data_IF_217114776784
#
_entry.id   IF_217114776784
#
_cell.length_a   1.000
_cell.length_b   1.000
_cell.length_c   1.000
_cell.angle_alpha   90.00
_cell.angle_beta   90.00
_cell.angle_gamma   90.00
#
_symmetry.space_group_name_H-M   'P 1'
#
loop_
_entity.id
_entity.type
_entity.pdbx_description
1 polymer ?
#
# COMPACT_ATOMS: atom_id res chain seq x y z
N UNK A 1 -43.88 -5.01 -5.89
CA UNK A 1 -43.46 -4.14 -4.69
C UNK A 1 -41.84 -4.68 -5.03
N UNK A 2 -41.74 -5.71 -3.97
CA UNK A 2 -40.39 -6.26 -4.18
C UNK A 2 -39.34 -6.48 -5.05
N UNK A 3 -39.86 -6.05 -6.44
CA UNK A 3 -38.96 -6.10 -8.16
C UNK A 3 -38.33 -4.97 -7.42
N UNK A 4 -39.22 -3.61 -7.02
CA UNK A 4 -38.72 -2.38 -7.07
C UNK A 4 -37.59 -1.90 -6.16
N UNK A 5 -38.05 -2.38 -4.83
CA UNK A 5 -37.13 -2.43 -3.91
C UNK A 5 -35.82 -3.32 -3.83
N UNK A 6 -35.98 -4.38 -4.69
CA UNK A 6 -34.64 -4.88 -5.05
C UNK A 6 -33.59 -4.13 -5.95
N UNK A 7 -34.32 -3.41 -6.92
CA UNK A 7 -33.94 -2.90 -8.17
C UNK A 7 -33.01 -1.40 -7.49
N UNK A 8 -33.81 -1.32 -6.51
CA UNK A 8 -33.36 0.39 -5.79
C UNK A 8 -32.40 -0.60 -4.24
N UNK A 9 -32.31 -1.54 -4.09
CA UNK A 9 -31.04 -1.47 -3.36
C UNK A 9 -29.51 -2.04 -3.88
N UNK A 10 -29.92 -2.54 -5.51
CA UNK A 10 -28.72 -3.20 -6.07
C UNK A 10 -28.26 -1.52 -6.76
N UNK A 11 -29.04 -0.75 -6.81
CA UNK A 11 -28.41 0.95 -7.30
C UNK A 11 -27.68 1.29 -5.59
N UNK A 12 -28.41 1.25 -4.74
CA UNK A 12 -27.88 2.20 -3.75
C UNK A 12 -26.38 0.86 -3.39
N UNK A 13 -26.17 -0.46 -3.81
CA UNK A 13 -24.98 -1.21 -3.67
C UNK A 13 -24.22 -0.75 -4.50
N UNK A 14 -24.35 -0.57 -5.67
CA UNK A 14 -23.06 -0.44 -6.63
C UNK A 14 -22.73 1.48 -6.33
N UNK A 15 -23.95 2.38 -6.04
CA UNK A 15 -23.28 3.71 -5.61
C UNK A 15 -22.23 3.41 -4.74
N UNK A 16 -22.83 2.71 -3.51
CA UNK A 16 -21.83 2.72 -2.40
C UNK A 16 -20.19 1.60 -2.62
N UNK A 17 -20.51 0.82 -3.30
CA UNK A 17 -19.36 0.23 -4.12
C UNK A 17 -17.83 1.05 -4.98
N UNK A 18 -18.56 2.14 -5.76
CA UNK A 18 -17.82 2.48 -6.60
C UNK A 18 -17.34 3.98 -5.61
N UNK A 19 -18.47 4.18 -4.34
CA UNK A 19 -17.66 5.52 -3.83
C UNK A 19 -16.39 4.80 -2.92
N UNK A 20 -16.46 3.31 -2.49
CA UNK A 20 -15.73 2.79 -1.25
C UNK A 20 -14.18 2.45 -2.34
N UNK A 21 -14.51 2.47 -3.67
CA UNK A 21 -13.17 2.27 -4.88
C UNK A 21 -12.72 3.45 -5.29
N UNK A 22 -13.40 4.58 -4.50
CA UNK A 22 -12.57 5.99 -4.52
C UNK A 22 -11.86 6.43 -3.49
N UNK A 23 -12.70 6.32 -2.41
CA UNK A 23 -12.01 6.27 -1.22
C UNK A 23 -10.60 5.21 -0.90
N UNK A 24 -10.64 3.84 -1.75
CA UNK A 24 -9.40 3.32 -1.62
C UNK A 24 -8.25 3.66 -2.34
N UNK A 25 -8.77 4.68 -3.36
CA UNK A 25 -7.59 5.25 -4.57
C UNK A 25 -7.46 6.54 -4.00
N UNK A 26 -7.87 6.87 -3.23
CA UNK A 26 -7.22 8.44 -2.67
C UNK A 26 -6.32 8.10 -1.28
N UNK A 27 -6.55 7.13 -0.76
CA UNK A 27 -6.20 6.76 0.37
C UNK A 27 -5.07 6.54 0.24
N UNK A 28 -4.57 5.41 -1.14
CA UNK A 28 -3.32 5.12 -1.46
C UNK A 28 -2.26 6.50 -1.56
N UNK A 29 -3.48 7.31 -2.42
CA UNK A 29 -2.42 8.12 -3.20
C UNK A 29 -1.82 9.24 -2.35
N UNK A 30 -2.72 9.22 -1.29
CA UNK A 30 -2.58 9.88 0.70
C UNK A 30 -1.34 9.30 0.96
N UNK A 31 -1.63 8.59 0.96
CA UNK A 31 -0.28 7.43 1.78
C UNK A 31 0.86 7.86 1.08
N UNK A 32 0.74 7.27 -0.12
CA UNK A 32 2.19 7.93 -0.88
C UNK A 32 2.61 9.01 -0.98
N UNK A 33 1.94 9.78 -0.62
CA UNK A 33 2.39 11.43 -0.52
C UNK A 33 2.52 11.75 1.20
N UNK A 34 1.93 11.27 2.12
CA UNK A 34 2.88 11.41 3.09
C UNK A 34 4.43 10.35 3.20
N UNK A 35 4.34 9.13 2.83
CA UNK A 35 5.34 8.56 2.85
C UNK A 35 6.64 9.27 2.08
N UNK A 36 6.70 9.85 0.86
CA UNK A 36 7.43 10.66 0.02
C UNK A 36 7.31 11.95 1.10
N UNK A 37 6.57 12.36 1.23
CA UNK A 37 6.98 13.46 2.60
C UNK A 37 7.84 13.52 3.68
N UNK A 38 7.67 12.64 4.28
CA UNK A 38 8.10 12.20 5.41
C UNK A 38 9.75 11.55 5.21
N UNK A 39 9.46 10.77 4.37
CA UNK A 39 11.45 10.62 3.82
C UNK A 39 12.05 11.64 3.41
N UNK A 40 11.45 12.85 2.88
CA UNK A 40 11.89 14.27 2.20
C UNK A 40 12.51 15.03 3.77
N UNK A 41 11.60 15.06 4.54
CA UNK A 41 11.72 15.92 5.58
C UNK A 41 13.03 15.45 6.56
N UNK A 42 12.88 13.95 6.65
CA UNK A 42 13.94 13.24 7.25
C UNK A 42 15.31 13.34 6.62
N UNK A 43 15.28 13.09 5.53
CA UNK A 43 16.83 13.75 4.76
C UNK A 43 17.32 14.96 4.79
N UNK A 44 16.69 15.87 5.22
CA UNK A 44 16.49 17.55 5.04
C UNK A 44 17.19 17.48 6.61
N UNK A 45 16.80 17.44 7.50
CA UNK A 45 17.26 17.11 8.74
C UNK A 45 18.48 16.64 9.01
N UNK A 46 18.83 15.40 8.21
CA UNK A 46 20.18 14.63 8.08
C UNK A 46 20.73 15.75 8.14
N UNK A 47 20.40 16.03 6.63
CA UNK A 47 21.50 17.37 5.92
C UNK A 47 21.92 18.71 7.09
N UNK A 48 20.76 18.85 7.67
CA UNK A 48 20.80 19.96 8.19
C UNK A 48 22.17 19.76 9.56
N UNK A 49 21.58 18.76 10.31
CA UNK A 49 22.51 18.62 11.23
C UNK A 49 23.97 18.17 10.96
N UNK A 50 24.07 17.76 9.61
CA UNK A 50 25.22 17.57 9.27
C UNK A 50 26.15 18.55 9.08
N UNK A 51 25.42 19.66 8.93
CA UNK A 51 26.18 21.00 8.52
C UNK A 51 26.09 21.62 9.74
N UNK A 52 25.16 21.63 10.86
CA UNK A 52 25.58 21.95 12.43
C UNK A 52 26.61 21.72 13.02
N UNK A 53 26.26 20.29 12.94
CA UNK A 53 28.08 19.48 13.61
C UNK A 53 29.20 19.67 12.90
N UNK A 54 29.29 20.00 11.72
CA UNK A 54 30.68 21.30 11.44
C UNK A 54 30.66 22.07 11.80
N UNK A 55 30.01 23.13 11.84
CA UNK A 55 29.63 24.37 12.63
C UNK A 55 29.95 24.27 13.85
N UNK A 56 29.59 23.36 14.48
CA UNK A 56 29.47 23.13 15.79
C UNK A 56 31.12 22.47 16.03
N UNK A 57 31.99 21.81 15.57
CA UNK A 57 33.64 21.46 15.30
C UNK A 57 34.53 22.49 15.32
N UNK A 58 34.16 23.68 13.92
CA UNK A 58 35.03 24.66 13.91
C UNK A 58 34.45 25.61 15.30
N UNK A 59 33.33 25.90 15.95
CA UNK A 59 33.23 26.03 17.18
C UNK A 59 33.83 25.87 17.97
N UNK A 60 34.33 24.42 18.18
CA UNK A 60 34.87 23.84 19.44
C UNK A 60 36.00 24.13 19.25
N UNK A 61 36.77 23.74 17.97
CA UNK A 61 38.03 24.54 17.81
C UNK A 61 38.79 25.71 18.27
N UNK A 62 37.62 26.69 17.68
CA UNK A 62 37.86 28.46 18.03
C UNK A 62 37.87 28.50 19.39
N UNK A 63 37.05 27.76 20.45
CA UNK A 63 37.47 28.12 22.10
C UNK A 63 38.57 27.48 22.14
N UNK A 64 38.96 25.93 22.00
CA UNK A 64 40.07 25.39 22.18
C UNK A 64 41.23 26.49 21.66
N UNK A 65 41.44 26.86 20.80
CA UNK A 65 42.85 27.73 20.32
C UNK A 65 42.36 29.24 21.16
N UNK A 66 41.07 29.75 21.70
CA UNK A 66 40.93 30.94 22.57
C UNK A 66 39.71 30.55 23.55
N UNK A 67 40.10 30.72 24.72
CA UNK A 67 39.13 30.59 25.44
C UNK A 67 38.31 31.62 26.22
N UNK A 68 37.61 32.47 25.14
CA UNK A 68 36.61 33.35 25.65
C UNK A 68 35.32 33.21 25.65
N UNK A 69 34.20 33.93 26.45
CA UNK A 69 32.75 33.72 26.36
C UNK A 69 32.09 33.49 25.31
N UNK A 70 32.78 34.54 24.55
CA UNK A 70 31.46 34.49 23.31
C UNK A 70 31.85 33.15 22.50
N UNK A 71 33.01 32.97 22.36
CA UNK A 71 33.56 31.11 21.90
C UNK A 71 32.54 30.32 22.45
N UNK A 72 32.36 30.27 24.01
CA UNK A 72 31.89 29.35 24.86
C UNK A 72 30.26 29.57 24.54
N UNK A 73 29.66 30.68 24.57
CA UNK A 73 27.92 30.97 23.62
C UNK A 73 28.02 30.36 22.61
N UNK A 74 28.41 30.44 22.06
CA UNK A 74 28.92 29.96 20.83
C UNK A 74 28.59 28.01 20.57
N UNK A 75 29.20 27.52 21.23
CA UNK A 75 29.46 26.25 21.15
C UNK A 75 28.62 25.58 21.94
N UNK A 76 27.93 26.60 23.23
CA UNK A 76 26.62 25.98 23.67
C UNK A 76 24.94 25.72 22.35
N UNK A 77 25.27 26.91 22.07
CA UNK A 77 24.34 27.52 20.79
C UNK A 77 24.28 26.60 19.74
N UNK A 78 25.69 25.88 19.36
CA UNK A 78 25.30 24.95 18.24
C UNK A 78 24.91 23.46 18.93
N UNK A 79 25.87 23.49 19.84
CA UNK A 79 25.29 21.98 20.71
C UNK A 79 24.07 21.94 20.84
N UNK A 80 23.30 22.66 21.44
CA UNK A 80 21.49 23.12 21.74
C UNK A 80 20.98 22.67 20.12
N UNK A 81 21.45 23.56 19.22
CA UNK A 81 20.99 23.45 18.42
C UNK A 81 21.14 21.89 17.34
N UNK A 82 22.28 21.73 17.93
CA UNK A 82 22.33 20.18 17.30
C UNK A 82 21.90 18.83 18.15
N UNK A 83 21.36 18.59 19.62
CA UNK A 83 20.51 18.44 19.87
C UNK A 83 19.20 18.35 19.51
N UNK A 84 18.40 19.43 19.83
CA UNK A 84 17.30 19.52 18.69
C UNK A 84 17.13 19.05 17.35
N UNK A 85 17.78 19.15 16.17
CA UNK A 85 17.99 18.50 14.91
C UNK A 85 17.92 16.82 15.17
N UNK A 86 18.94 16.57 16.45
CA UNK A 86 18.60 14.97 16.37
C UNK A 86 17.54 14.44 17.05
N UNK A 87 16.75 14.99 17.67
CA UNK A 87 15.36 14.39 18.57
C UNK A 87 14.34 14.87 17.17
N UNK A 88 14.68 15.96 16.50
CA UNK A 88 13.72 15.96 15.20
C UNK A 88 13.56 15.41 14.58
N UNK A 89 15.28 14.72 13.90
CA UNK A 89 15.77 13.33 13.23
C UNK A 89 14.94 12.20 13.82
N UNK A 90 14.73 11.83 14.91
CA UNK A 90 14.38 10.66 15.61
C UNK A 90 12.72 10.98 15.53
N UNK A 91 12.20 12.05 15.51
CA UNK A 91 10.58 12.62 15.53
C UNK A 91 10.42 11.83 13.96
N UNK A 92 10.86 12.89 12.90
CA UNK A 92 10.74 12.12 11.38
C UNK A 92 10.64 10.85 11.15
N UNK A 93 12.44 10.33 11.40
CA UNK A 93 12.45 8.67 11.54
C UNK A 93 10.82 8.34 12.15
N UNK A 94 10.31 7.89 13.03
CA UNK A 94 9.37 7.82 13.78
C UNK A 94 7.90 7.91 12.73
N UNK A 95 7.57 9.14 12.23
CA UNK A 95 6.98 9.33 11.26
C UNK A 95 7.07 9.17 9.79
N UNK A 96 8.37 8.56 9.51
CA UNK A 96 8.25 7.98 8.02
C UNK A 96 8.35 6.36 8.42
N UNK A 97 8.84 6.18 9.35
CA UNK A 97 8.16 4.28 9.27
C UNK A 97 6.81 3.97 9.55
N UNK A 98 5.95 5.28 10.39
CA UNK A 98 4.72 5.03 10.58
C UNK A 98 3.75 5.17 9.43
N UNK A 99 4.35 6.12 8.45
CA UNK A 99 3.68 6.32 7.19
C UNK A 99 4.43 4.90 6.05
N UNK A 100 5.48 4.93 6.05
CA UNK A 100 5.42 3.55 5.74
C UNK A 100 4.59 2.11 5.54
N UNK A 101 4.31 2.03 6.94
CA UNK A 101 3.47 0.66 7.59
C UNK A 101 2.36 1.20 7.12
N UNK A 102 1.59 2.19 6.83
CA UNK A 102 0.37 2.72 6.69
C UNK A 102 0.32 2.36 5.19
N UNK A 103 0.66 2.93 4.49
CA UNK A 103 1.13 2.98 3.12
C UNK A 103 1.22 1.45 2.41
N UNK A 104 2.16 0.76 3.39
CA UNK A 104 2.49 -0.61 2.91
C UNK A 104 1.19 -1.49 3.39
N UNK A 105 0.14 -0.99 4.32
CA UNK A 105 -1.05 -1.81 4.74
C UNK A 105 -2.18 -1.52 3.83
N UNK A 106 -2.31 -0.26 3.37
CA UNK A 106 -3.36 0.06 3.13
C UNK A 106 -2.99 -0.29 1.33
N UNK A 107 -1.83 -0.14 0.66
CA UNK A 107 -1.62 -0.82 -0.45
C UNK A 107 -2.00 -2.11 -0.82
N UNK A 108 -1.26 -2.70 0.54
CA UNK A 108 -1.82 -4.66 1.15
C UNK A 108 -3.16 -5.02 0.85
N UNK A 109 -4.17 -4.30 1.49
CA UNK A 109 -5.88 -3.95 1.35
C UNK A 109 -6.31 -3.81 -0.02
N UNK A 110 -5.82 -2.62 -0.52
CA UNK A 110 -6.36 -2.49 -1.95
C UNK A 110 -6.03 -3.70 -2.93
N UNK A 111 -4.73 -4.20 -2.85
CA UNK A 111 -4.46 -5.22 -3.52
C UNK A 111 -5.57 -6.71 -3.52
N UNK A 112 -5.50 -7.05 -2.13
CA UNK A 112 -6.71 -7.80 -1.47
C UNK A 112 -8.04 -8.22 -1.91
N UNK A 113 -8.33 -6.69 -1.98
CA UNK A 113 -10.19 -5.97 -2.26
C UNK A 113 -10.13 -6.60 -3.94
N UNK A 114 -8.77 -6.00 -4.50
CA UNK A 114 -8.90 -5.99 -6.01
C UNK A 114 -8.89 -7.50 -6.38
N UNK A 115 -8.02 -8.54 -5.67
CA UNK A 115 -8.44 -9.95 -6.09
C UNK A 115 -9.28 -10.55 -5.61
N UNK A 116 -9.80 -10.13 -4.74
CA UNK A 116 -11.21 -10.79 -4.11
C UNK A 116 -12.17 -10.17 -4.72
N UNK A 117 -12.60 -9.38 -5.18
CA UNK A 117 -13.18 -8.73 -6.41
C UNK A 117 -13.15 -9.51 -7.52
N UNK A 118 -11.74 -9.99 -8.21
CA UNK A 118 -11.54 -10.77 -9.38
C UNK A 118 -12.10 -12.25 -8.95
N UNK A 119 -11.87 -12.55 -7.71
CA UNK A 119 -11.88 -13.94 -7.50
C UNK A 119 -13.20 -14.66 -6.89
N UNK A 120 -13.98 -13.24 -7.07
CA UNK A 120 -16.00 -13.36 -6.60
C UNK A 120 -16.34 -14.22 -7.81
N UNK A 121 -16.99 -15.17 -7.43
CA UNK A 121 -17.69 -16.23 -8.32
C UNK A 121 -18.76 -15.67 -9.12
N UNK A 122 -18.87 -15.32 -10.87
CA UNK A 122 -20.29 -14.34 -11.29
C UNK A 122 -21.27 -15.81 -11.04
N UNK A 123 -21.74 -15.48 -9.79
CA UNK A 123 -23.18 -16.72 -9.23
C UNK A 123 -24.17 -15.65 -9.91
N UNK A 124 -24.39 -15.79 -11.63
CA UNK A 124 -25.55 -16.04 -12.32
C UNK A 124 -25.31 -16.42 -13.72
N UNK A 125 -25.27 -17.38 -14.19
CA UNK A 125 -26.17 -18.14 -15.35
C UNK A 125 -25.30 -19.47 -15.62
N UNK A 126 -25.82 -20.29 -14.69
CA UNK A 126 -26.34 -21.53 -14.91
C UNK A 126 -27.28 -22.14 -14.54
N UNK A 127 -28.35 -21.37 -14.66
CA UNK A 127 -29.55 -21.94 -14.22
C UNK A 127 -30.63 -22.98 -15.86
N UNK A 128 -30.20 -24.17 -16.05
CA UNK A 128 -30.93 -24.99 -16.48
C UNK A 128 -30.91 -24.76 -17.64
N UNK A 129 -29.77 -25.54 -18.62
CA UNK A 129 -30.30 -26.47 -20.08
C UNK A 129 -29.83 -27.98 -19.61
N UNK A 130 -31.19 -28.20 -20.17
CA UNK A 130 -32.15 -29.81 -19.26
C UNK A 130 -31.22 -30.50 -20.09
N UNK A 131 -30.77 -31.64 -19.58
CA UNK A 131 -29.81 -32.86 -20.33
C UNK A 131 -30.86 -33.55 -21.40
N UNK A 132 -30.24 -33.58 -22.49
CA UNK A 132 -31.29 -34.25 -23.46
C UNK A 132 -30.93 -35.98 -23.26
N UNK A 133 -32.29 -36.14 -23.02
CA UNK A 133 -32.56 -37.71 -23.02
C UNK A 133 -31.56 -38.71 -23.68
N UNK A 134 -30.70 -39.75 -23.15
CA UNK A 134 -30.57 -40.60 -23.47
C UNK A 134 -31.50 -41.83 -24.17
N UNK A 135 -31.94 -42.13 -24.95
CA UNK A 135 -32.81 -43.50 -25.46
C UNK A 135 -31.55 -44.72 -25.71
N UNK A 136 -31.82 -46.00 -24.68
CA UNK A 136 -31.38 -46.73 -24.75
C UNK A 136 -31.41 -47.70 -25.98
N UNK A 137 -29.89 -48.66 -26.18
CA UNK A 137 -29.99 -49.84 -27.07
C UNK A 137 -30.77 -50.53 -27.65
N UNK A 138 -30.91 -50.81 -29.03
CA UNK A 138 -31.39 -52.02 -29.73
C UNK A 138 -30.45 -53.15 -30.44
N UNK A 139 -30.97 -54.32 -29.92
CA UNK A 139 -29.70 -55.44 -29.21
C UNK A 139 -29.31 -55.72 -30.96
N UNK A 140 -28.74 -56.45 -31.32
CA UNK A 140 -27.92 -57.65 -32.06
C UNK A 140 -27.63 -58.11 -33.56
N UNK A 141 -26.17 -58.13 -33.65
CA UNK A 141 -25.88 -59.82 -34.28
C UNK A 141 -24.67 -59.49 -34.36
N UNK A 142 -23.08 -59.67 -34.00
CA UNK A 142 -22.54 -61.11 -34.16
C UNK A 142 -21.00 -61.19 -35.08
N UNK A 143 -20.26 -61.72 -34.48
CA UNK A 143 -19.65 -61.19 -34.70
C UNK A 143 -18.15 -62.00 -36.08
N UNK A 144 -17.27 -61.51 -36.70
CA UNK A 144 -16.22 -61.94 -37.33
C UNK A 144 -15.06 -61.27 -37.67
N UNK A 145 -13.89 -62.38 -37.26
CA UNK A 145 -12.34 -61.95 -37.37
C UNK A 145 -11.96 -61.64 -38.38
N UNK A 146 -10.40 -60.60 -38.70
CA UNK A 146 -9.43 -61.25 -39.16
C UNK A 146 -8.93 -61.59 -40.70
N UNK A 147 -8.66 -60.74 -41.39
CA UNK A 147 -7.38 -61.34 -42.51
C UNK A 147 -6.51 -59.65 -43.26
N UNK A 148 -5.73 -59.51 -43.21
CA UNK A 148 -4.94 -58.78 -43.66
C UNK A 148 -4.32 -59.15 -45.19
N UNK A 149 -3.72 -58.41 -45.70
CA UNK A 149 -3.20 -59.03 -47.25
C UNK A 149 -3.74 -58.50 -48.54
N UNK A 150 -3.30 -58.01 -49.59
CA UNK A 150 -2.16 -57.18 -49.39
C UNK A 150 -1.63 -55.80 -50.17
#
# INVERSE_FOLDING_TARGET
MLEKELAQAIKIAQKAHNRVEQLRKKLVAESEKLHARAKRELSVARKKRSITNARLAKARAALKARTTPDNQQKVEVLKKQAQELTQAIAEFSKAAYEAAEKYVTVKGDTTMAATKKKAAPKKKAVAKKAPAKKKAVAKKKAPAKKKAVA
#
